data_IF_886714023241
#
_entry.id   IF_886714023241
#
_cell.length_a   1.000
_cell.length_b   1.000
_cell.length_c   1.000
_cell.angle_alpha   90.00
_cell.angle_beta   90.00
_cell.angle_gamma   90.00
#
_symmetry.space_group_name_H-M   'P 1'
#
loop_
_entity.id
_entity.type
_entity.pdbx_description
1 polymer ?
#
# COMPACT_ATOMS: atom_id res chain seq x y z
N UNK A 1 -29.87 -12.02 19.62
CA UNK A 1 -30.47 -12.36 21.20
C UNK A 1 -29.05 -11.88 21.68
N UNK A 2 -29.06 -11.40 23.34
CA UNK A 2 -27.81 -10.45 23.71
C UNK A 2 -27.99 -11.96 24.50
N UNK A 3 -26.55 -12.74 25.02
CA UNK A 3 -26.02 -13.54 25.74
C UNK A 3 -25.81 -13.04 26.63
N UNK A 4 -26.93 -13.21 28.20
CA UNK A 4 -26.65 -12.41 28.96
C UNK A 4 -25.15 -12.79 30.34
N UNK A 5 -24.63 -13.58 29.59
CA UNK A 5 -23.38 -14.27 30.20
C UNK A 5 -22.35 -13.27 29.75
N UNK A 6 -22.43 -12.58 28.81
CA UNK A 6 -21.42 -11.74 28.46
C UNK A 6 -21.03 -9.84 28.34
N UNK A 7 -20.66 -9.92 29.61
CA UNK A 7 -20.53 -8.08 29.27
C UNK A 7 -19.03 -7.80 28.70
N UNK A 8 -19.86 -6.78 28.12
CA UNK A 8 -18.61 -6.27 27.24
C UNK A 8 -18.14 -4.88 27.89
N UNK A 9 -16.85 -4.55 27.93
CA UNK A 9 -16.44 -3.61 28.76
C UNK A 9 -16.90 -2.13 27.77
N UNK A 10 -17.01 -1.23 28.74
CA UNK A 10 -17.97 0.17 27.99
C UNK A 10 -17.14 0.55 26.52
N UNK A 11 -15.85 1.11 26.84
CA UNK A 11 -14.68 0.91 25.87
C UNK A 11 -15.26 0.02 24.36
N UNK A 12 -16.36 -0.86 24.23
CA UNK A 12 -16.64 -1.07 23.13
C UNK A 12 -18.22 -0.98 22.71
N UNK A 13 -18.40 -0.15 23.61
CA UNK A 13 -19.95 -0.02 23.33
C UNK A 13 -20.33 0.52 21.91
N UNK A 14 -19.26 1.73 21.44
CA UNK A 14 -19.48 1.99 20.29
C UNK A 14 -19.16 1.05 18.88
N UNK A 15 -18.28 -0.18 19.27
CA UNK A 15 -17.86 -1.01 18.34
C UNK A 15 -19.23 -1.79 17.90
N UNK A 16 -20.56 -2.16 19.32
CA UNK A 16 -21.11 -2.92 19.07
C UNK A 16 -22.50 -1.82 18.26
N UNK A 17 -22.80 -0.80 18.70
CA UNK A 17 -23.43 0.30 17.75
C UNK A 17 -23.33 0.33 15.68
N UNK A 18 -21.87 0.09 15.62
CA UNK A 18 -21.23 0.25 14.34
C UNK A 18 -21.96 -1.96 13.94
N UNK A 19 -21.20 -2.47 14.70
CA UNK A 19 -21.61 -3.86 14.33
C UNK A 19 -23.30 -4.14 14.20
N UNK A 20 -23.88 -3.91 15.35
CA UNK A 20 -25.33 -4.01 15.10
C UNK A 20 -26.05 -2.92 13.64
N UNK A 21 -25.52 -1.60 13.66
CA UNK A 21 -26.14 -0.70 12.47
C UNK A 21 -25.52 -1.46 11.60
N UNK A 22 -24.45 -2.26 10.95
CA UNK A 22 -23.90 -2.66 9.75
C UNK A 22 -24.98 -4.43 9.62
N UNK A 23 -25.38 -5.00 10.51
CA UNK A 23 -26.10 -6.13 10.34
C UNK A 23 -27.71 -5.72 9.95
N UNK A 24 -27.97 -4.66 10.48
CA UNK A 24 -29.21 -4.14 9.92
C UNK A 24 -29.28 -3.75 8.90
N UNK A 25 -28.23 -3.24 8.51
CA UNK A 25 -27.99 -3.13 6.95
C UNK A 25 -28.26 -4.23 5.65
N UNK A 26 -26.92 -4.72 5.94
CA UNK A 26 -26.72 -6.44 5.84
C UNK A 26 -27.97 -7.22 5.13
N UNK A 27 -28.50 -6.81 6.39
CA UNK A 27 -30.44 -7.90 6.83
C UNK A 27 -31.21 -7.10 5.72
N UNK A 28 -31.14 -5.96 5.63
CA UNK A 28 -31.44 -4.91 4.75
C UNK A 28 -31.46 -5.38 2.88
N UNK A 29 -30.12 -5.66 2.68
CA UNK A 29 -29.43 -6.05 1.45
C UNK A 29 -30.17 -7.27 1.27
N UNK A 30 -30.13 -8.20 2.07
CA UNK A 30 -30.54 -9.35 1.67
C UNK A 30 -31.49 -9.59 1.36
N UNK A 31 -33.15 -8.75 2.09
CA UNK A 31 -34.28 -9.12 1.47
C UNK A 31 -34.45 -7.97 -0.01
N UNK A 32 -33.28 -7.14 0.27
CA UNK A 32 -33.93 -6.51 -1.10
C UNK A 32 -33.29 -7.23 -2.25
N UNK A 33 -32.31 -8.00 -2.25
CA UNK A 33 -31.07 -8.52 -3.38
C UNK A 33 -31.82 -10.17 -3.69
N UNK A 34 -31.98 -10.86 -2.25
CA UNK A 34 -32.31 -12.66 -2.51
C UNK A 34 -33.65 -12.28 -1.97
N UNK A 35 -34.61 -11.09 -1.35
CA UNK A 35 -35.68 -11.31 -0.94
C UNK A 35 -35.69 -12.05 0.66
N UNK A 36 -37.13 -11.80 1.26
CA UNK A 36 -37.03 -12.62 2.53
C UNK A 36 -37.17 -13.84 2.27
N UNK A 37 -37.18 -14.90 2.38
CA UNK A 37 -36.71 -16.09 1.99
C UNK A 37 -35.07 -16.20 2.46
N UNK A 38 -34.53 -15.83 1.50
CA UNK A 38 -33.12 -15.83 1.74
C UNK A 38 -32.69 -15.35 3.41
N UNK A 39 -32.75 -13.93 3.49
CA UNK A 39 -32.66 -13.31 4.99
C UNK A 39 -33.38 -14.53 6.41
N UNK A 40 -34.46 -14.85 5.89
CA UNK A 40 -34.99 -15.86 7.13
C UNK A 40 -33.94 -17.31 6.97
N UNK A 41 -33.42 -17.67 5.90
CA UNK A 41 -33.09 -18.59 5.98
C UNK A 41 -31.51 -18.66 6.13
N UNK A 42 -30.64 -17.25 6.04
CA UNK A 42 -29.60 -16.72 6.77
C UNK A 42 -29.40 -16.38 8.27
N UNK A 43 -30.80 -16.28 8.81
CA UNK A 43 -30.77 -15.82 10.21
C UNK A 43 -31.24 -17.19 10.79
N UNK A 44 -31.78 -18.08 10.16
CA UNK A 44 -31.97 -19.42 10.68
C UNK A 44 -30.68 -20.64 11.15
N UNK A 45 -29.94 -20.50 10.03
CA UNK A 45 -28.15 -20.96 10.12
C UNK A 45 -27.96 -20.16 11.09
N UNK A 46 -27.81 -18.70 10.89
CA UNK A 46 -27.22 -17.95 11.66
C UNK A 46 -27.20 -18.41 13.65
N UNK A 47 -28.63 -18.45 13.90
CA UNK A 47 -29.19 -19.06 14.98
C UNK A 47 -28.87 -20.15 15.22
N UNK A 48 -28.79 -20.87 14.70
CA UNK A 48 -28.45 -22.57 15.01
C UNK A 48 -27.21 -22.55 14.94
N UNK A 49 -26.44 -21.94 14.11
CA UNK A 49 -25.13 -22.03 14.57
C UNK A 49 -24.71 -21.81 16.00
N UNK A 50 -25.25 -20.64 16.04
CA UNK A 50 -24.99 -19.71 17.79
C UNK A 50 -25.24 -21.02 19.23
N UNK A 51 -26.54 -21.44 18.92
CA UNK A 51 -27.00 -22.87 19.49
C UNK A 51 -26.40 -23.80 19.60
N UNK A 52 -26.07 -24.52 18.83
CA UNK A 52 -24.82 -25.79 18.54
C UNK A 52 -23.21 -25.10 19.16
N UNK A 53 -23.31 -24.29 18.89
CA UNK A 53 -21.69 -22.97 19.64
C UNK A 53 -21.90 -23.59 21.19
N UNK A 54 -23.28 -23.66 21.47
CA UNK A 54 -23.72 -23.13 23.01
C UNK A 54 -23.94 -24.52 23.33
N UNK A 55 -23.78 -25.56 22.57
CA UNK A 55 -23.82 -27.14 23.21
C UNK A 55 -25.46 -27.73 23.10
N UNK A 56 -26.09 -26.83 22.23
CA UNK A 56 -27.70 -27.38 22.13
C UNK A 56 -27.30 -28.70 20.71
N UNK A 57 -27.91 -29.92 21.01
CA UNK A 57 -27.22 -30.99 20.41
C UNK A 57 -28.58 -30.71 19.03
N UNK A 58 -29.92 -30.47 19.34
CA UNK A 58 -30.88 -30.48 18.91
C UNK A 58 -30.77 -29.59 17.38
N UNK A 59 -30.15 -28.09 17.63
CA UNK A 59 -29.50 -27.35 16.55
C UNK A 59 -28.58 -27.47 15.66
N UNK A 60 -27.59 -28.72 16.35
CA UNK A 60 -26.70 -29.23 15.99
C UNK A 60 -27.25 -30.42 14.36
N UNK A 61 -27.61 -31.03 14.66
CA UNK A 61 -28.44 -32.27 13.97
C UNK A 61 -29.24 -31.62 13.41
N UNK A 62 -30.46 -30.13 13.33
CA UNK A 62 -31.09 -29.41 12.47
C UNK A 62 -30.14 -28.85 11.07
N UNK A 63 -29.04 -28.28 11.89
CA UNK A 63 -27.91 -27.43 11.05
C UNK A 63 -27.60 -28.77 9.96
N UNK A 64 -26.99 -29.51 10.18
CA UNK A 64 -26.39 -30.50 9.42
C UNK A 64 -27.36 -30.99 8.41
N UNK A 65 -28.47 -31.00 9.06
CA UNK A 65 -29.81 -31.59 7.72
C UNK A 65 -29.60 -30.17 7.03
N UNK A 66 -30.07 -29.52 7.67
CA UNK A 66 -30.00 -28.14 6.64
C UNK A 66 -29.31 -27.94 5.84
N UNK A 67 -27.98 -28.22 5.68
CA UNK A 67 -26.52 -28.09 5.00
C UNK A 67 -26.04 -29.18 4.49
N UNK A 68 -26.94 -30.28 4.35
CA UNK A 68 -26.44 -31.35 3.92
C UNK A 68 -27.68 -31.47 2.59
N UNK A 69 -26.77 -31.32 1.44
CA UNK A 69 -27.69 -31.57 0.25
C UNK A 69 -28.53 -29.99 -0.33
N UNK A 70 -28.36 -28.92 0.17
CA UNK A 70 -28.45 -27.91 0.56
C UNK A 70 -27.97 -27.44 -1.30
N UNK A 71 -29.09 -26.88 -2.60
CA UNK A 71 -29.14 -26.57 -3.49
C UNK A 71 -27.79 -25.56 -3.62
N UNK A 72 -26.65 -25.79 -4.67
CA UNK A 72 -25.48 -25.21 -5.07
C UNK A 72 -25.67 -23.42 -5.13
N UNK A 73 -26.94 -22.97 -5.77
CA UNK A 73 -27.83 -21.63 -6.01
C UNK A 73 -27.50 -21.07 -4.53
N UNK A 74 -28.32 -21.59 -3.77
CA UNK A 74 -28.82 -21.35 -2.10
C UNK A 74 -27.58 -21.69 -1.51
N UNK A 75 -26.70 -22.35 -1.80
CA UNK A 75 -25.33 -22.14 -0.90
C UNK A 75 -24.23 -20.88 -1.56
N UNK A 76 -24.41 -20.83 -2.35
CA UNK A 76 -23.39 -19.25 -2.51
C UNK A 76 -23.81 -18.51 -2.04
N UNK A 77 -25.56 -18.15 -2.11
CA UNK A 77 -26.11 -16.63 -1.69
C UNK A 77 -25.57 -17.05 -0.46
N UNK A 78 -25.71 -18.44 0.82
CA UNK A 78 -25.36 -17.97 1.99
C UNK A 78 -23.84 -17.79 2.14
N UNK A 79 -23.07 -18.38 1.50
CA UNK A 79 -22.07 -17.97 1.64
C UNK A 79 -21.46 -16.87 1.83
N UNK A 80 -22.32 -16.04 0.44
CA UNK A 80 -21.88 -14.97 0.51
C UNK A 80 -22.19 -13.45 1.87
N UNK A 81 -24.00 -13.72 2.05
CA UNK A 81 -24.45 -13.31 3.09
C UNK A 81 -23.33 -13.43 4.59
N UNK A 82 -22.94 -14.70 4.60
CA UNK A 82 -21.92 -14.47 6.22
C UNK A 82 -20.18 -14.28 5.61
N UNK A 83 -20.25 -14.18 4.31
CA UNK A 83 -19.03 -13.14 4.39
C UNK A 83 -18.62 -11.90 4.44
N UNK A 84 -20.09 -11.15 3.51
CA UNK A 84 -20.55 -9.86 3.74
C UNK A 84 -20.67 -9.56 5.27
N UNK A 85 -21.22 -9.86 6.08
CA UNK A 85 -21.38 -9.49 7.34
C UNK A 85 -20.03 -9.73 8.10
N UNK A 86 -19.17 -11.18 7.56
CA UNK A 86 -17.88 -10.90 8.36
C UNK A 86 -17.11 -9.79 8.17
N UNK A 87 -17.34 -9.52 6.79
CA UNK A 87 -16.33 -8.19 6.17
C UNK A 87 -16.82 -7.05 6.92
N UNK A 88 -17.99 -6.46 6.43
CA UNK A 88 -19.00 -5.68 7.59
C UNK A 88 -18.32 -5.46 9.14
N UNK A 89 -17.94 -7.04 9.52
CA UNK A 89 -17.97 -6.71 11.06
C UNK A 89 -16.32 -6.59 11.29
N UNK A 90 -15.30 -7.58 10.37
CA UNK A 90 -13.91 -6.89 10.36
C UNK A 90 -13.96 -5.59 10.13
N UNK A 91 -14.35 -4.93 9.18
CA UNK A 91 -14.17 -3.15 8.91
C UNK A 91 -14.25 -2.42 10.10
N UNK A 92 -15.80 -3.11 10.99
CA UNK A 92 -16.01 -2.32 11.66
C UNK A 92 -15.05 -2.24 13.23
N UNK A 93 -14.48 -3.41 13.56
CA UNK A 93 -13.27 -3.84 14.42
C UNK A 93 -12.15 -2.90 14.33
N UNK A 94 -11.86 -2.71 12.99
CA UNK A 94 -10.38 -2.07 12.04
C UNK A 94 -10.60 -0.46 12.33
N UNK A 95 -11.95 -0.28 12.10
CA UNK A 95 -12.47 1.19 12.29
C UNK A 95 -12.55 1.54 13.90
N UNK A 96 -13.13 0.40 15.01
CA UNK A 96 -12.61 0.64 16.29
C UNK A 96 -11.38 0.83 16.66
N UNK A 97 -10.49 0.14 16.37
CA UNK A 97 -8.59 0.19 16.82
C UNK A 97 -8.29 1.87 16.49
N UNK A 98 -8.85 2.31 15.23
CA UNK A 98 -8.58 3.63 14.92
C UNK A 98 -9.13 4.54 15.80
N UNK A 99 -10.49 4.38 16.10
CA UNK A 99 -11.41 5.15 17.50
C UNK A 99 -10.43 4.84 18.76
N UNK A 100 -9.89 3.69 18.99
CA UNK A 100 -9.52 3.28 20.50
C UNK A 100 -7.94 4.40 20.50
N UNK A 101 -7.65 4.35 19.08
CA UNK A 101 -5.97 4.79 19.24
C UNK A 101 -6.39 6.18 19.93
N UNK A 102 -6.95 6.97 19.03
CA UNK A 102 -7.42 8.62 19.27
C UNK A 102 -8.05 8.45 20.77
N UNK A 103 -9.03 7.66 21.08
CA UNK A 103 -9.44 8.14 22.44
C UNK A 103 -7.89 7.77 23.55
N UNK A 104 -7.11 7.41 23.48
CA UNK A 104 -6.01 6.88 24.48
C UNK A 104 -5.27 8.27 24.18
N UNK A 105 -5.27 9.07 22.78
CA UNK A 105 -4.49 10.26 23.05
C UNK A 105 -5.31 11.60 23.30
N UNK A 106 -6.55 11.36 23.55
CA UNK A 106 -7.39 12.57 23.82
C UNK A 106 -7.32 12.21 25.48
N UNK A 107 -7.70 10.99 25.92
CA UNK A 107 -7.50 11.08 27.33
C UNK A 107 -5.99 11.64 28.32
N UNK A 108 -4.61 11.29 27.66
CA UNK A 108 -3.65 11.87 27.65
C UNK A 108 -2.74 11.89 26.70
N UNK A 109 -2.53 13.23 26.41
CA UNK A 109 -1.78 13.66 25.00
C UNK A 109 -0.25 13.37 24.67
N UNK A 110 0.15 13.38 26.41
CA UNK A 110 1.91 13.33 26.43
C UNK A 110 1.86 11.57 26.88
N UNK A 111 1.23 11.13 27.43
CA UNK A 111 1.40 9.99 27.43
C UNK A 111 1.63 8.85 25.89
N UNK A 112 2.83 8.22 25.85
CA UNK A 112 3.22 7.35 24.49
C UNK A 112 2.64 5.87 24.50
N UNK A 113 1.98 5.74 23.28
CA UNK A 113 1.73 4.19 23.43
C UNK A 113 2.13 3.11 23.28
N UNK A 114 1.92 2.74 24.68
CA UNK A 114 3.25 1.25 24.50
C UNK A 114 3.33 0.21 23.20
N UNK A 115 5.01 0.28 23.23
CA UNK A 115 5.63 0.21 21.54
C UNK A 115 5.57 0.49 20.52
N UNK A 116 4.90 2.22 20.66
CA UNK A 116 4.85 3.00 19.19
C UNK A 116 6.48 3.47 19.21
N UNK A 117 6.40 4.56 18.50
CA UNK A 117 7.27 5.20 17.97
C UNK A 117 8.54 5.81 19.08
N UNK A 118 7.27 6.90 19.82
CA UNK A 118 7.98 7.59 20.84
C UNK A 118 7.56 7.12 22.29
N UNK A 119 7.18 6.10 22.40
CA UNK A 119 7.81 4.77 23.84
C UNK A 119 9.20 4.41 23.48
N UNK A 120 9.52 3.92 21.93
CA UNK A 120 10.56 3.36 22.35
C UNK A 120 11.83 4.55 21.81
N UNK A 121 11.56 5.35 21.39
CA UNK A 121 12.66 6.36 21.33
C UNK A 121 12.87 6.86 22.86
N UNK A 122 11.87 7.12 23.28
CA UNK A 122 11.52 7.45 25.06
C UNK A 122 12.45 6.55 25.89
N UNK A 123 12.45 5.28 25.84
CA UNK A 123 12.72 4.37 26.23
C UNK A 123 14.24 4.48 26.45
N UNK A 124 14.99 4.16 25.09
CA UNK A 124 16.10 4.46 24.70
C UNK A 124 16.84 6.01 25.38
N UNK A 125 16.38 6.91 25.08
CA UNK A 125 16.50 8.03 25.75
C UNK A 125 16.84 7.76 27.64
N UNK A 126 15.80 7.53 27.90
CA UNK A 126 16.00 6.84 29.44
C UNK A 126 16.99 5.81 29.91
N UNK A 127 17.49 5.29 29.03
CA UNK A 127 18.44 3.84 29.17
C UNK A 127 19.78 4.83 28.74
N UNK A 128 19.53 6.45 28.71
CA UNK A 128 21.00 6.84 28.54
C UNK A 128 21.76 7.03 27.07
N UNK A 129 20.85 6.62 26.04
CA UNK A 129 21.65 6.89 24.64
C UNK A 129 21.56 7.92 24.14
N UNK A 130 22.73 8.46 23.89
CA UNK A 130 22.40 9.60 23.04
C UNK A 130 22.41 9.94 21.97
N UNK A 131 21.67 11.60 21.74
CA UNK A 131 21.15 11.75 20.04
C UNK A 131 21.94 11.37 19.03
N UNK A 132 23.75 11.58 19.02
CA UNK A 132 24.17 10.88 17.91
C UNK A 132 24.38 9.12 17.93
N UNK A 133 24.55 8.21 19.12
CA UNK A 133 23.81 7.02 19.11
C UNK A 133 23.19 7.03 18.37
N UNK A 134 22.16 7.52 18.58
CA UNK A 134 20.25 7.08 18.21
C UNK A 134 20.26 7.70 16.69
N UNK A 135 21.22 8.27 16.17
CA UNK A 135 21.16 8.99 14.87
C UNK A 135 21.75 7.51 13.82
N UNK A 136 23.27 7.23 14.58
CA UNK A 136 23.64 6.33 14.06
C UNK A 136 23.29 4.79 13.82
N UNK A 137 22.72 4.51 14.82
CA UNK A 137 21.62 3.41 15.15
C UNK A 137 20.10 3.53 13.70
N UNK A 138 19.62 4.28 13.49
CA UNK A 138 18.79 5.38 12.85
C UNK A 138 19.25 4.81 11.18
N UNK A 139 21.00 5.09 10.92
CA UNK A 139 21.93 5.05 9.70
C UNK A 139 21.78 3.66 9.56
N UNK A 140 21.82 2.76 10.37
CA UNK A 140 22.38 1.44 10.24
C UNK A 140 20.96 0.39 9.84
N UNK A 141 19.50 0.80 10.53
CA UNK A 141 18.33 0.19 10.31
C UNK A 141 18.03 0.20 8.87
N UNK A 142 17.54 -0.74 8.35
CA UNK A 142 17.14 -1.08 7.21
C UNK A 142 15.48 -1.93 7.21
N UNK A 143 14.20 -1.53 7.19
CA UNK A 143 13.13 -2.30 7.13
C UNK A 143 12.54 -2.21 5.50
N UNK A 144 12.30 -3.89 5.44
CA UNK A 144 11.97 -3.82 4.12
C UNK A 144 10.81 -5.42 4.00
N UNK A 145 9.44 -4.50 4.66
CA UNK A 145 8.15 -5.17 4.52
C UNK A 145 8.52 -6.17 2.85
N UNK A 146 8.19 -7.57 2.85
CA UNK A 146 8.16 -8.17 1.34
C UNK A 146 6.35 -8.95 1.37
N UNK A 147 6.26 -8.35 0.23
CA UNK A 147 4.61 -8.26 -0.10
C UNK A 147 4.81 -9.90 -0.96
N UNK A 148 4.05 -11.27 -0.67
CA UNK A 148 3.92 -12.25 -1.33
C UNK A 148 1.91 -11.75 -1.77
N UNK A 149 1.87 -13.16 -2.35
CA UNK A 149 0.55 -13.89 -3.15
C UNK A 149 0.04 -13.82 -2.04
N UNK A 150 -1.31 -13.60 -1.85
CA UNK A 150 -2.14 -14.47 -0.73
C UNK A 150 -2.87 -15.66 -1.63
N UNK A 151 -2.33 -16.89 -0.79
CA UNK A 151 -2.62 -18.20 -1.54
C UNK A 151 -4.17 -18.48 -1.39
N UNK A 152 -5.39 -17.83 -0.71
CA UNK A 152 -6.24 -18.18 -0.74
C UNK A 152 -7.53 -16.47 -1.16
N UNK A 153 -7.07 -15.31 -0.73
CA UNK A 153 -7.74 -14.00 -0.88
C UNK A 153 -7.32 -13.45 -2.03
N UNK A 154 -8.57 -14.36 -3.18
CA UNK A 154 -8.58 -13.73 -4.85
C UNK A 154 -9.43 -12.60 -4.86
N UNK A 155 -9.37 -11.41 -3.58
CA UNK A 155 -10.25 -10.28 -3.41
C UNK A 155 -9.64 -9.48 -4.41
N UNK A 156 -10.66 -8.92 -5.30
CA UNK A 156 -10.37 -8.45 -6.78
C UNK A 156 -10.41 -6.96 -6.35
N UNK A 157 -8.85 -5.97 -6.98
CA UNK A 157 -8.55 -4.66 -6.47
C UNK A 157 -10.30 -3.63 -6.34
N UNK A 158 -11.22 -3.87 -7.22
CA UNK A 158 -12.56 -3.34 -7.26
C UNK A 158 -13.18 -2.97 -5.51
N UNK A 159 -12.81 -4.34 -5.30
CA UNK A 159 -13.92 -4.76 -4.00
C UNK A 159 -12.50 -4.21 -2.95
N UNK A 160 -11.18 -4.04 -2.76
CA UNK A 160 -10.61 -3.43 -1.72
C UNK A 160 -10.90 -2.33 -1.88
N UNK A 161 -11.23 -1.55 -2.89
CA UNK A 161 -11.28 -0.04 -3.35
C UNK A 161 -12.79 -0.07 -2.42
N UNK A 162 -13.67 -0.27 -2.22
CA UNK A 162 -15.11 -0.65 -1.89
C UNK A 162 -15.05 -0.59 -0.18
N UNK A 163 -14.02 -1.70 0.03
CA UNK A 163 -13.75 -1.81 1.44
C UNK A 163 -13.46 -0.62 2.00
N UNK A 164 -12.36 -0.27 1.60
CA UNK A 164 -11.34 1.59 1.68
C UNK A 164 -12.63 2.30 1.71
N UNK A 165 -13.45 3.03 0.73
CA UNK A 165 -14.62 3.27 1.06
C UNK A 165 -15.62 3.56 1.84
N UNK A 166 -15.93 2.00 2.29
CA UNK A 166 -16.83 1.83 3.56
C UNK A 166 -15.87 2.19 4.78
N UNK A 167 -14.35 1.90 4.92
CA UNK A 167 -13.91 2.13 6.06
C UNK A 167 -13.89 3.90 6.27
N UNK A 168 -13.69 4.19 5.28
CA UNK A 168 -13.99 6.14 5.33
C UNK A 168 -15.32 6.56 5.80
N UNK A 169 -16.25 5.77 5.35
CA UNK A 169 -17.92 6.08 5.78
C UNK A 169 -17.77 5.79 7.06
N UNK A 170 -17.67 4.80 7.89
CA UNK A 170 -17.44 4.51 9.05
C UNK A 170 -16.33 5.17 10.07
N UNK A 171 -15.64 5.64 9.08
CA UNK A 171 -14.85 6.59 10.12
C UNK A 171 -15.03 7.70 10.20
N UNK A 172 -15.80 8.59 9.14
CA UNK A 172 -16.41 9.50 8.94
C UNK A 172 -18.02 9.58 10.06
N UNK A 173 -18.63 8.87 10.18
CA UNK A 173 -19.20 8.58 11.58
C UNK A 173 -18.81 8.69 12.77
N UNK A 174 -17.42 8.51 12.78
CA UNK A 174 -16.65 9.12 14.54
C UNK A 174 -17.47 10.27 15.18
N UNK A 175 -17.70 11.69 13.73
CA UNK A 175 -17.66 12.80 13.79
C UNK A 175 -18.97 12.91 15.27
N UNK A 176 -19.01 13.06 16.13
CA UNK A 176 -19.85 13.18 17.24
C UNK A 176 -21.09 14.66 16.64
N UNK A 177 -20.16 15.69 16.26
CA UNK A 177 -21.35 16.63 15.60
C UNK A 177 -22.30 16.48 14.48
N UNK A 178 -22.32 14.95 13.93
CA UNK A 178 -23.21 14.89 12.60
C UNK A 178 -24.57 14.94 13.30
N UNK A 179 -25.57 16.10 12.60
CA UNK A 179 -26.79 16.01 12.06
C UNK A 179 -27.84 14.80 12.03
N UNK A 180 -28.72 14.79 12.53
CA UNK A 180 -29.53 13.67 11.97
C UNK A 180 -30.00 13.12 10.97
N UNK A 181 -29.87 14.57 10.05
CA UNK A 181 -30.34 14.40 8.45
C UNK A 181 -28.26 13.60 8.24
N UNK A 182 -27.19 14.11 8.23
CA UNK A 182 -26.04 13.55 7.76
C UNK A 182 -26.13 12.12 8.34
N UNK A 183 -26.44 11.77 9.38
CA UNK A 183 -26.59 10.52 9.72
C UNK A 183 -27.00 9.62 8.97
N UNK A 184 -28.46 9.87 8.61
CA UNK A 184 -29.06 8.97 7.93
C UNK A 184 -28.13 8.79 5.97
N UNK A 185 -28.22 10.16 5.65
CA UNK A 185 -27.22 9.97 4.49
C UNK A 185 -25.76 9.27 4.63
N UNK A 186 -24.97 9.00 5.43
CA UNK A 186 -23.95 7.96 5.77
C UNK A 186 -24.63 7.26 5.96
N UNK A 187 -25.43 6.76 6.69
CA UNK A 187 -25.98 5.22 6.75
C UNK A 187 -26.57 4.91 4.86
N UNK A 188 -27.03 5.56 4.63
CA UNK A 188 -27.53 5.32 2.89
C UNK A 188 -26.24 4.88 1.89
N UNK A 189 -25.20 5.99 2.46
CA UNK A 189 -24.08 5.46 1.37
C UNK A 189 -23.62 4.35 1.88
N UNK A 190 -23.40 3.85 3.04
CA UNK A 190 -22.94 2.68 3.31
C UNK A 190 -23.66 1.11 2.64
N UNK A 191 -25.15 1.56 3.03
CA UNK A 191 -26.03 0.86 2.55
C UNK A 191 -25.34 0.52 0.77
N UNK A 192 -25.64 1.71 0.14
CA UNK A 192 -25.31 1.42 -1.38
C UNK A 192 -23.65 0.98 -1.57
N UNK A 193 -22.65 0.89 -0.46
CA UNK A 193 -21.38 0.31 -0.54
C UNK A 193 -21.77 -0.85 -0.66
N UNK A 194 -22.61 -1.41 0.57
CA UNK A 194 -22.86 -2.87 0.48
C UNK A 194 -23.40 -3.53 -0.74
N UNK A 195 -24.72 -2.83 -1.01
CA UNK A 195 -25.53 -3.22 -1.71
C UNK A 195 -24.61 -3.88 -3.16
N UNK A 196 -23.52 -2.35 -3.13
CA UNK A 196 -23.13 -3.07 -4.91
C UNK A 196 -21.84 -3.80 -4.44
N UNK A 197 -21.34 -3.95 -3.32
CA UNK A 197 -20.46 -5.25 -3.50
C UNK A 197 -21.73 -6.27 -3.40
N UNK A 198 -22.46 -6.73 -2.51
CA UNK A 198 -23.23 -7.92 -3.05
C UNK A 198 -23.50 -7.90 -4.46
N UNK A 199 -23.52 -6.99 -5.13
CA UNK A 199 -24.08 -6.99 -6.67
C UNK A 199 -22.77 -7.56 -7.32
N UNK A 200 -21.58 -7.29 -6.72
CA UNK A 200 -20.05 -7.69 -7.39
C UNK A 200 -19.85 -9.45 -7.02
N UNK A 201 -19.01 -9.72 -7.77
CA UNK A 201 -18.44 -11.04 -7.76
C UNK A 201 -17.12 -10.78 -6.66
N UNK A 202 -17.23 -11.61 -5.76
CA UNK A 202 -16.40 -11.48 -4.84
C UNK A 202 -14.94 -12.40 -5.50
N UNK A 203 -15.08 -13.25 -5.92
CA UNK A 203 -14.17 -13.83 -6.70
C UNK A 203 -14.07 -13.89 -7.99
N UNK A 204 -12.67 -14.27 -9.34
CA UNK A 204 -12.93 -14.46 -10.66
C UNK A 204 -13.19 -16.03 -10.70
N UNK A 205 -13.83 -15.68 -11.58
CA UNK A 205 -14.40 -17.15 -12.66
C UNK A 205 -12.71 -18.21 -13.21
N UNK A 206 -12.17 -17.30 -13.06
CA UNK A 206 -10.78 -18.51 -13.72
C UNK A 206 -9.85 -18.27 -12.55
N UNK A 207 -8.62 -18.76 -12.23
CA UNK A 207 -7.59 -18.77 -11.35
C UNK A 207 -7.12 -17.56 -11.53
N UNK A 208 -6.53 -16.80 -10.77
CA UNK A 208 -5.97 -15.12 -10.51
C UNK A 208 -5.05 -15.36 -11.36
N UNK A 209 -4.60 -14.44 -12.36
CA UNK A 209 -3.23 -14.42 -13.24
C UNK A 209 -2.06 -13.85 -12.53
N UNK A 210 -0.86 -13.81 -12.71
CA UNK A 210 -0.01 -13.13 -11.93
C UNK A 210 0.03 -11.40 -11.84
N UNK A 211 -0.99 -11.29 -13.69
CA UNK A 211 -0.83 -9.74 -13.03
C UNK A 211 -2.47 -9.14 -12.35
N UNK A 212 -3.41 -10.24 -12.05
CA UNK A 212 -4.13 -9.78 -10.62
C UNK A 212 -3.89 -9.50 -9.63
N UNK A 213 -2.74 -10.70 -9.03
CA UNK A 213 -2.02 -10.82 -8.03
C UNK A 213 -1.29 -9.31 -7.77
N UNK A 214 -0.55 -8.94 -9.10
CA UNK A 214 0.41 -7.80 -9.00
C UNK A 214 -0.44 -6.33 -9.10
N UNK A 215 -1.67 -5.98 -9.57
CA UNK A 215 -2.39 -5.40 -9.00
C UNK A 215 -2.85 -5.33 -7.79
N UNK A 216 -3.49 -6.53 -7.08
CA UNK A 216 -3.22 -6.74 -5.49
C UNK A 216 -2.54 -6.13 -4.69
N UNK A 217 -1.06 -6.23 -5.24
CA UNK A 217 -0.46 -5.74 -4.35
C UNK A 217 -0.42 -3.89 -4.62
N UNK A 218 -0.02 -3.69 -5.63
CA UNK A 218 0.07 -2.38 -6.35
C UNK A 218 -0.56 -1.39 -5.81
N UNK A 219 -2.23 -2.01 -5.36
CA UNK A 219 -2.98 -1.11 -4.23
C UNK A 219 -2.90 -0.91 -2.90
N UNK A 220 -1.95 -2.21 -2.24
CA UNK A 220 -0.93 -1.31 -0.99
C UNK A 220 0.04 -0.57 -1.31
N UNK A 221 0.68 -0.93 -2.30
CA UNK A 221 1.49 0.12 -2.22
C UNK A 221 1.66 1.20 -2.55
N UNK A 222 0.45 1.34 -3.71
CA UNK A 222 0.97 3.34 -4.29
C UNK A 222 -0.16 3.63 -3.83
N UNK A 223 -1.85 3.13 -3.20
CA UNK A 223 -2.99 3.52 -2.50
C UNK A 223 -3.10 4.13 -1.27
N UNK A 224 -2.19 2.97 -0.71
CA UNK A 224 -2.61 3.61 0.63
C UNK A 224 -0.64 3.61 0.90
N UNK A 225 0.08 3.18 1.27
CA UNK A 225 1.56 3.04 1.72
C UNK A 225 1.95 4.50 1.30
N UNK A 226 2.13 4.06 0.11
CA UNK A 226 2.78 6.07 -0.60
C UNK A 226 2.04 7.04 -0.13
N UNK A 227 0.61 6.94 0.94
CA UNK A 227 0.50 8.05 1.18
C UNK A 227 1.10 8.14 3.06
N UNK A 228 1.08 6.92 3.44
CA UNK A 228 0.93 6.73 5.23
C UNK A 228 2.63 6.93 5.33
N UNK A 229 3.61 6.50 4.38
CA UNK A 229 5.04 6.63 4.99
C UNK A 229 5.63 8.01 5.11
N UNK A 230 5.26 9.20 4.42
CA UNK A 230 5.99 10.89 5.29
C UNK A 230 5.40 10.49 6.74
N UNK A 231 4.10 9.93 7.32
CA UNK A 231 3.40 10.23 8.42
C UNK A 231 4.52 9.50 9.37
N UNK A 232 4.60 8.25 8.94
CA UNK A 232 5.94 7.48 9.89
C UNK A 232 7.37 8.36 10.12
N UNK A 233 7.82 8.72 9.19
CA UNK A 233 9.10 9.34 9.60
C UNK A 233 8.79 10.94 10.41
N UNK A 234 7.61 10.96 10.09
CA UNK A 234 6.95 12.86 10.98
C UNK A 234 7.01 12.07 12.41
N UNK A 235 6.43 11.15 12.36
CA UNK A 235 6.54 10.14 14.37
C UNK A 235 7.18 10.25 14.79
N UNK A 236 8.78 9.89 13.98
CA UNK A 236 9.92 9.61 14.39
C UNK A 236 10.44 10.85 15.02
N UNK A 237 10.46 11.67 14.06
CA UNK A 237 10.71 13.30 13.67
C UNK A 237 10.20 14.33 15.18
N UNK A 238 9.56 13.53 15.31
CA UNK A 238 8.51 14.61 16.72
C UNK A 238 8.78 13.92 18.01
N UNK A 239 8.88 12.35 17.85
CA UNK A 239 9.33 11.57 18.99
C UNK A 239 10.82 12.16 19.16
N UNK A 240 12.18 12.52 18.43
CA UNK A 240 13.23 12.92 18.71
C UNK A 240 13.16 14.44 18.79
N UNK A 241 12.27 15.26 18.52
CA UNK A 241 11.94 16.36 19.06
C UNK A 241 11.44 16.70 20.46
N UNK A 242 10.83 15.54 21.13
CA UNK A 242 10.58 14.98 22.31
C UNK A 242 11.63 15.01 23.31
N UNK A 243 12.02 14.09 23.07
CA UNK A 243 13.04 13.43 23.80
C UNK A 243 14.23 14.17 23.41
N UNK A 244 14.76 14.32 22.55
CA UNK A 244 16.69 14.89 22.40
C UNK A 244 16.32 16.18 21.79
N UNK A 245 14.87 17.56 21.88
CA UNK A 245 15.22 18.75 21.89
C UNK A 245 15.81 18.98 20.59
N UNK A 246 15.25 18.43 19.57
CA UNK A 246 15.85 18.25 18.03
C UNK A 246 14.53 19.27 17.56
N UNK A 247 14.87 20.22 16.68
CA UNK A 247 13.39 20.50 15.64
C UNK A 247 13.02 19.65 14.66
N UNK A 248 11.68 18.89 14.79
CA UNK A 248 11.40 17.89 14.31
C UNK A 248 10.88 18.52 12.53
N UNK A 249 10.95 19.69 12.33
CA UNK A 249 10.89 20.53 10.82
C UNK A 249 12.82 20.46 10.11
N UNK A 250 13.66 20.10 10.59
CA UNK A 250 14.87 20.21 10.64
C UNK A 250 16.14 19.30 10.57
N UNK A 251 15.43 18.18 11.59
CA UNK A 251 15.85 16.91 11.60
C UNK A 251 16.48 16.32 9.88
N UNK A 252 17.22 15.56 9.69
CA UNK A 252 17.50 15.11 8.81
C UNK A 252 17.67 13.69 8.98
N UNK A 253 16.28 12.49 8.81
CA UNK A 253 16.13 11.29 9.25
C UNK A 253 16.77 10.33 7.83
N UNK A 254 17.43 9.30 8.22
CA UNK A 254 18.03 8.49 7.02
C UNK A 254 16.19 7.82 6.40
N UNK A 255 16.99 7.49 5.25
CA UNK A 255 15.56 6.82 4.76
C UNK A 255 15.84 4.90 5.52
N UNK A 256 15.12 4.20 6.04
CA UNK A 256 15.33 3.50 6.98
C UNK A 256 14.49 2.54 6.47
N UNK A 257 12.90 2.63 5.50
CA UNK A 257 11.96 1.90 5.10
C UNK A 257 11.80 1.72 3.44
N UNK A 258 11.76 0.25 3.21
CA UNK A 258 12.01 0.28 1.84
C UNK A 258 10.62 -1.09 1.61
N UNK A 259 10.06 -1.31 0.42
CA UNK A 259 9.08 -2.52 0.32
C UNK A 259 9.80 -3.81 -0.78
N UNK A 260 9.41 -4.67 -0.71
CA UNK A 260 10.11 -5.42 -1.55
C UNK A 260 8.63 -6.41 -2.03
N UNK A 261 8.75 -7.33 -2.82
CA UNK A 261 7.91 -8.29 -3.90
C UNK A 261 8.09 -9.00 -4.23
N UNK A 262 7.12 -10.36 -4.06
CA UNK A 262 7.81 -11.55 -4.51
C UNK A 262 6.55 -11.70 -6.09
N UNK A 263 5.44 -11.54 -6.12
CA UNK A 263 3.97 -10.64 -6.81
C UNK A 263 4.96 -10.56 -8.31
N UNK A 264 5.36 -11.75 -9.10
CA UNK A 264 5.52 -11.58 -10.67
C UNK A 264 7.21 -11.87 -10.60
N UNK A 265 8.18 -12.09 -9.72
CA UNK A 265 9.27 -13.01 -9.03
C UNK A 265 9.57 -13.70 -8.78
N UNK A 266 8.41 -14.75 -8.08
CA UNK A 266 8.78 -15.91 -7.37
C UNK A 266 8.40 -16.88 -8.49
N UNK A 267 9.20 -17.39 -9.16
CA UNK A 267 8.99 -18.82 -9.93
C UNK A 267 9.27 -20.10 -9.31
N UNK A 268 9.24 -20.45 -8.01
CA UNK A 268 9.50 -21.81 -6.98
C UNK A 268 8.06 -22.03 -7.27
N UNK A 269 7.50 -23.29 -8.12
CA UNK A 269 6.60 -24.51 -8.13
C UNK A 269 5.71 -23.26 -9.00
N UNK A 270 5.81 -22.55 -9.58
CA UNK A 270 4.85 -21.80 -10.17
C UNK A 270 5.12 -21.27 -11.67
N UNK A 271 4.65 -21.92 -12.86
CA UNK A 271 4.73 -22.03 -14.35
C UNK A 271 4.72 -21.15 -14.74
N UNK A 272 3.39 -20.28 -14.24
CA UNK A 272 3.26 -18.90 -14.63
C UNK A 272 4.06 -17.36 -14.46
N UNK A 273 4.89 -17.69 -13.11
CA UNK A 273 6.03 -16.75 -13.46
C UNK A 273 7.25 -17.02 -14.27
N UNK A 274 7.62 -16.26 -14.84
CA UNK A 274 8.73 -16.18 -15.84
C UNK A 274 9.37 -15.04 -16.39
N UNK A 275 10.31 -14.70 -17.06
CA UNK A 275 11.16 -13.53 -17.78
C UNK A 275 9.85 -12.53 -18.09
N UNK A 276 8.80 -12.81 -18.71
CA UNK A 276 8.08 -12.07 -19.54
C UNK A 276 7.03 -11.15 -18.26
N UNK A 277 6.76 -12.22 -17.36
CA UNK A 277 5.92 -11.82 -16.11
C UNK A 277 6.84 -10.56 -15.19
N UNK A 278 8.03 -10.91 -15.23
CA UNK A 278 9.01 -10.49 -14.12
C UNK A 278 9.26 -8.87 -14.99
N UNK A 279 9.64 -8.82 -16.29
CA UNK A 279 9.34 -7.49 -16.98
C UNK A 279 7.92 -6.63 -17.04
N UNK A 280 6.75 -7.60 -16.55
CA UNK A 280 5.59 -6.57 -17.01
C UNK A 280 5.16 -6.22 -15.90
N UNK A 281 5.92 -7.09 -14.62
CA UNK A 281 5.74 -6.46 -13.04
C UNK A 281 6.68 -5.01 -13.10
N UNK A 282 7.78 -5.29 -13.60
CA UNK A 282 8.87 -3.97 -13.10
C UNK A 282 8.24 -3.47 -13.64
N UNK A 283 7.87 -3.09 -14.93
CA UNK A 283 7.33 -2.02 -15.98
C UNK A 283 6.00 -1.17 -15.37
N UNK A 284 5.30 -2.47 -15.00
CA UNK A 284 4.13 -1.79 -14.29
C UNK A 284 3.95 -1.16 -12.89
N UNK A 285 5.02 -1.46 -12.38
CA UNK A 285 5.19 -1.00 -10.74
C UNK A 285 6.24 0.62 -10.92
N UNK A 286 7.31 0.72 -12.16
CA UNK A 286 7.43 1.91 -12.61
C UNK A 286 6.36 2.93 -12.82
N UNK A 287 5.44 2.45 -14.03
CA UNK A 287 4.53 3.09 -14.87
C UNK A 287 3.55 3.25 -12.92
N UNK A 288 3.76 2.97 -12.40
CA UNK A 288 2.13 3.40 -10.81
C UNK A 288 3.13 4.53 -10.57
N UNK A 289 4.47 4.03 -9.96
CA UNK A 289 5.18 5.47 -9.05
C UNK A 289 5.24 6.38 -9.65
N UNK A 290 5.32 6.27 -10.93
CA UNK A 290 5.99 7.52 -11.85
C UNK A 290 4.68 8.73 -12.04
N UNK A 291 4.01 7.82 -12.29
CA UNK A 291 2.53 8.54 -12.25
C UNK A 291 2.08 9.14 -10.83
N UNK A 292 2.03 8.27 -9.62
CA UNK A 292 1.90 8.62 -8.53
C UNK A 292 3.01 9.84 -8.22
N UNK A 293 4.28 9.81 -8.38
CA UNK A 293 4.71 11.14 -8.24
C UNK A 293 4.21 12.24 -9.18
N UNK A 294 4.00 12.11 -10.55
CA UNK A 294 3.14 13.16 -11.54
C UNK A 294 1.96 14.33 -11.14
N UNK A 295 0.97 13.03 -10.32
CA UNK A 295 -0.26 13.41 -9.66
C UNK A 295 0.35 14.44 -8.52
N UNK A 296 1.57 13.90 -7.98
CA UNK A 296 1.45 14.59 -6.24
C UNK A 296 2.11 16.12 -7.08
N UNK A 297 3.41 15.67 -7.76
CA UNK A 297 3.92 17.04 -8.78
C UNK A 297 2.93 18.39 -9.07
N UNK A 298 2.00 17.81 -9.83
CA UNK A 298 0.49 19.05 -10.58
C UNK A 298 -0.35 19.35 -9.27
N UNK A 299 -0.52 18.94 -8.38
CA UNK A 299 -1.12 18.83 -6.93
C UNK A 299 -0.35 20.25 -6.27
N UNK A 300 0.95 19.79 -5.84
CA UNK A 300 2.48 20.87 -5.28
C UNK A 300 2.14 22.07 -6.02
N UNK A 301 2.41 21.84 -7.70
CA UNK A 301 2.06 22.94 -8.79
C UNK A 301 0.77 24.14 -8.57
N UNK A 302 -0.57 23.36 -8.01
CA UNK A 302 -1.47 24.17 -7.62
C UNK A 302 -1.39 24.71 -6.25
N UNK A 303 -1.00 24.15 -5.58
CA UNK A 303 -0.58 24.48 -4.11
C UNK A 303 0.32 26.04 -4.08
N UNK A 304 1.77 25.42 -4.49
CA UNK A 304 2.65 26.76 -4.92
C UNK A 304 2.47 27.95 -5.51
N UNK A 305 1.93 28.67 -5.03
CA UNK A 305 0.95 29.77 -5.69
C UNK A 305 1.87 31.04 -5.67
N UNK A 306 3.22 31.08 -5.16
CA UNK A 306 3.69 32.13 -4.55
C UNK A 306 4.23 32.92 -6.01
N UNK A 307 3.90 34.29 -5.59
CA UNK A 307 3.95 35.10 -6.92
C UNK A 307 5.31 35.96 -7.05
N UNK A 308 6.30 35.86 -8.07
CA UNK A 308 7.69 36.96 -8.32
C UNK A 308 7.56 38.15 -7.85
N UNK A 309 6.80 38.88 -7.84
CA UNK A 309 6.34 40.39 -7.07
C UNK A 309 6.68 40.51 -6.37
N UNK A 310 6.15 39.30 -4.71
CA UNK A 310 6.50 39.28 -3.56
C UNK A 310 7.23 39.02 -2.75
N UNK A 311 7.84 37.42 -3.71
CA UNK A 311 8.80 36.98 -3.04
C UNK A 311 9.76 36.05 -4.63
N UNK A 312 11.31 36.19 -3.98
CA UNK A 312 12.69 35.71 -4.62
C UNK A 312 12.20 34.20 -5.29
N UNK A 313 13.15 33.72 -5.96
CA UNK A 313 13.20 32.15 -5.94
C UNK A 313 14.73 32.22 -6.09
N UNK A 314 15.48 31.34 -6.10
CA UNK A 314 16.65 30.59 -6.18
C UNK A 314 17.63 30.64 -7.44
N UNK A 315 18.91 31.28 -7.71
CA UNK A 315 19.14 31.45 -9.16
C UNK A 315 19.27 30.46 -9.73
N UNK A 316 19.89 28.94 -8.94
CA UNK A 316 19.27 27.73 -8.91
C UNK A 316 18.17 27.21 -10.12
N UNK A 317 17.09 27.46 -9.28
CA UNK A 317 15.93 26.81 -9.56
C UNK A 317 15.33 28.14 -10.89
N UNK A 318 16.10 29.41 -10.82
CA UNK A 318 15.17 30.11 -11.92
C UNK A 318 16.45 29.54 -13.18
N UNK A 319 17.73 29.25 -13.19
CA UNK A 319 18.41 28.70 -13.84
C UNK A 319 17.73 27.04 -14.57
N UNK A 320 17.17 26.46 -13.82
CA UNK A 320 16.64 25.23 -14.32
C UNK A 320 15.85 25.17 -15.26
N UNK A 321 14.48 26.42 -14.38
CA UNK A 321 13.39 26.25 -15.15
C UNK A 321 13.78 26.84 -16.44
N UNK A 322 14.98 27.64 -16.75
CA UNK A 322 14.86 28.53 -18.34
C UNK A 322 15.69 27.11 -19.02
N UNK A 323 16.28 26.18 -18.48
CA UNK A 323 16.92 25.21 -19.25
C UNK A 323 15.81 24.14 -19.53
N UNK A 324 14.98 24.17 -18.87
CA UNK A 324 13.41 23.08 -19.29
C UNK A 324 12.77 23.58 -19.95
N UNK A 325 12.25 24.94 -20.06
CA UNK A 325 11.70 25.35 -21.70
C UNK A 325 12.32 25.75 -22.59
N UNK A 326 13.50 25.40 -23.04
CA UNK A 326 14.05 24.84 -24.31
C UNK A 326 14.23 23.55 -24.42
N UNK A 327 14.33 22.53 -23.57
CA UNK A 327 14.23 21.09 -23.28
C UNK A 327 13.08 20.89 -23.43
N UNK A 328 11.72 21.04 -23.39
CA UNK A 328 10.52 20.62 -23.52
C UNK A 328 9.72 21.11 -24.28
N UNK A 329 9.38 20.18 -25.39
CA UNK A 329 8.06 21.13 -26.41
C UNK A 329 6.88 21.52 -25.61
N UNK A 330 6.76 20.71 -24.85
CA UNK A 330 5.53 20.55 -23.73
C UNK A 330 5.31 21.60 -22.76
N UNK A 331 6.61 22.36 -22.22
CA UNK A 331 6.86 22.95 -21.46
C UNK A 331 6.68 24.69 -22.02
N UNK A 332 6.13 24.78 -22.77
CA UNK A 332 6.12 26.38 -23.71
C UNK A 332 4.52 26.68 -23.38
N UNK A 333 3.43 25.52 -23.30
CA UNK A 333 2.33 25.62 -23.29
C UNK A 333 1.68 25.32 -21.69
N UNK A 334 2.59 24.71 -20.79
CA UNK A 334 2.39 25.41 -18.97
C UNK A 334 2.54 26.56 -18.73
N UNK A 335 3.12 27.65 -20.22
CA UNK A 335 3.78 28.58 -19.57
C UNK A 335 2.60 30.11 -20.39
N UNK A 336 1.38 29.39 -20.68
CA UNK A 336 0.46 30.07 -20.73
C UNK A 336 0.06 31.28 -20.46
N UNK A 337 1.14 32.33 -20.35
CA UNK A 337 -0.29 33.70 -19.74
C UNK A 337 -0.87 33.98 -18.59
N UNK A 338 -1.08 33.25 -17.89
CA UNK A 338 -1.85 33.43 -16.32
C UNK A 338 -1.00 33.28 -15.31
N UNK A 339 0.69 32.13 -15.60
CA UNK A 339 0.95 31.54 -14.36
C UNK A 339 2.63 32.26 -14.45
N UNK A 340 2.94 33.40 -15.27
CA UNK A 340 4.14 33.82 -15.69
C UNK A 340 4.59 34.63 -14.45
N UNK A 341 4.18 34.90 -13.51
CA UNK A 341 4.47 35.31 -12.16
C UNK A 341 4.81 34.51 -11.05
N UNK A 342 4.23 33.14 -11.42
CA UNK A 342 4.26 32.05 -10.10
C UNK A 342 5.86 31.30 -10.68
N UNK A 343 6.53 31.20 -9.97
CA UNK A 343 7.97 30.65 -10.45
C UNK A 343 7.74 29.09 -10.06
N UNK A 344 7.50 29.21 -8.72
CA UNK A 344 7.37 27.45 -8.23
C UNK A 344 6.24 26.95 -8.92
N UNK A 345 5.27 26.96 -9.35
CA UNK A 345 3.91 26.59 -10.21
C UNK A 345 4.23 26.27 -11.40
N UNK A 346 5.29 27.47 -11.97
CA UNK A 346 5.69 27.21 -13.71
C UNK A 346 6.76 25.75 -13.32
N UNK A 347 7.84 26.27 -12.95
CA UNK A 347 8.80 24.85 -12.90
C UNK A 347 8.15 23.30 -12.08
N UNK A 348 7.42 23.53 -11.22
CA UNK A 348 6.68 22.08 -10.85
C UNK A 348 5.30 21.93 -12.53
N UNK A 349 5.23 22.60 -13.53
CA UNK A 349 4.33 21.90 -14.34
C UNK A 349 5.64 20.91 -15.53
N UNK A 350 6.76 21.62 -15.35
CA UNK A 350 7.99 21.40 -16.52
C UNK A 350 8.48 20.08 -16.07
N UNK A 351 8.60 19.71 -14.52
CA UNK A 351 8.83 18.45 -13.94
C UNK A 351 8.15 17.85 -13.95
N UNK A 352 6.65 17.77 -13.67
CA UNK A 352 5.55 16.96 -14.22
C UNK A 352 5.33 16.48 -15.91
N UNK A 353 5.89 17.39 -16.60
CA UNK A 353 6.41 17.40 -18.09
C UNK A 353 7.14 16.10 -18.27
N UNK A 354 8.64 16.54 -17.49
CA UNK A 354 9.49 15.39 -17.61
C UNK A 354 9.29 13.87 -17.10
N UNK A 355 8.23 14.03 -16.11
CA UNK A 355 7.18 12.98 -15.28
C UNK A 355 6.61 11.75 -15.93
N UNK A 356 5.73 12.80 -17.29
CA UNK A 356 5.08 12.42 -18.24
C UNK A 356 5.77 11.77 -19.35
N UNK A 357 7.12 12.21 -19.38
CA UNK A 357 8.16 11.75 -20.31
C UNK A 357 8.96 10.81 -20.26
N UNK A 358 9.56 10.57 -19.00
CA UNK A 358 9.08 9.16 -18.16
C UNK A 358 8.58 8.45 -18.16
N UNK A 359 7.28 8.64 -17.81
CA UNK A 359 6.43 7.68 -17.98
C UNK A 359 5.76 6.59 -19.53
N UNK A 360 5.90 7.53 -20.27
CA UNK A 360 5.98 7.29 -21.59
C UNK A 360 6.92 7.14 -22.19
N UNK A 361 8.10 6.62 -22.04
CA UNK A 361 9.30 6.23 -22.05
C UNK A 361 9.92 7.31 -23.59
N UNK A 362 9.40 8.83 -23.64
CA UNK A 362 9.84 9.49 -24.92
C UNK A 362 11.40 10.37 -23.76
N UNK A 363 12.22 10.66 -25.29
CA UNK A 363 12.95 11.61 -25.03
C UNK A 363 12.98 13.08 -23.65
N UNK A 364 13.97 12.89 -23.38
CA UNK A 364 13.78 14.43 -21.84
C UNK A 364 13.40 13.81 -21.03
N UNK A 365 12.58 12.79 -20.81
CA UNK A 365 12.45 12.05 -19.72
C UNK A 365 13.39 12.30 -18.70
N UNK A 366 13.16 11.64 -17.03
CA UNK A 366 14.06 11.23 -16.86
C UNK A 366 15.32 10.05 -16.39
N UNK A 367 16.66 10.30 -16.30
CA UNK A 367 17.06 8.96 -16.52
C UNK A 367 16.85 8.18 -15.18
N UNK A 368 16.61 8.68 -13.87
CA UNK A 368 16.93 7.72 -12.46
C UNK A 368 16.19 8.78 -11.18
N UNK A 369 15.87 8.12 -10.81
CA UNK A 369 15.11 8.76 -9.14
C UNK A 369 16.17 9.91 -8.80
N UNK A 370 17.11 9.93 -9.15
CA UNK A 370 17.97 10.73 -8.07
C UNK A 370 18.03 12.13 -8.95
N UNK A 371 18.01 12.32 -10.53
CA UNK A 371 17.80 13.65 -11.02
C UNK A 371 16.38 14.09 -11.19
N UNK A 372 15.46 13.39 -10.22
CA UNK A 372 14.20 14.13 -10.25
C UNK A 372 13.95 14.32 -8.77
N UNK A 373 14.57 13.64 -7.61
CA UNK A 373 15.48 14.27 -6.44
C UNK A 373 15.65 15.50 -6.44
N UNK A 374 16.68 15.66 -7.32
CA UNK A 374 17.59 16.99 -7.59
C UNK A 374 16.79 18.47 -7.61
N UNK A 375 15.85 17.78 -8.88
CA UNK A 375 14.90 19.06 -8.91
C UNK A 375 13.68 19.46 -7.83
N UNK A 376 13.13 18.34 -6.74
CA UNK A 376 12.38 19.15 -5.82
C UNK A 376 13.36 19.65 -4.70
N UNK A 377 15.19 19.33 -4.72
CA UNK A 377 15.75 19.57 -3.97
C UNK A 377 15.83 21.37 -3.76
N UNK A 378 15.76 21.42 -5.50
CA UNK A 378 15.75 22.75 -5.67
C UNK A 378 14.60 23.71 -5.22
N UNK A 379 13.32 23.21 -5.55
CA UNK A 379 12.14 23.92 -4.55
C UNK A 379 12.56 23.50 -3.02
N UNK A 380 13.35 23.28 -2.71
CA UNK A 380 13.08 23.49 -1.16
C UNK A 380 14.33 23.72 -0.69
N UNK A 381 15.04 24.18 -1.65
CA UNK A 381 16.18 25.28 -0.90
C UNK A 381 15.67 26.81 -0.96
N UNK A 382 15.08 26.76 -2.09
CA UNK A 382 14.18 27.60 -2.48
C UNK A 382 13.37 28.18 -1.76
N UNK A 383 12.55 27.76 -1.39
CA UNK A 383 11.55 28.05 -0.24
C UNK A 383 12.74 28.45 1.19
N UNK A 384 13.41 27.57 1.37
CA UNK A 384 14.28 27.88 2.82
C UNK A 384 14.81 28.85 2.52
N UNK A 385 15.25 29.44 1.60
CA UNK A 385 16.49 31.03 1.12
C UNK A 385 15.19 31.82 0.87
N UNK A 386 13.46 31.59 1.04
CA UNK A 386 12.86 32.26 0.14
C UNK A 386 11.54 32.77 1.54
N UNK A 387 11.88 32.55 2.77
CA UNK A 387 11.09 32.78 3.94
C UNK A 387 9.76 31.58 3.48
N UNK A 388 9.90 30.50 3.02
CA UNK A 388 8.94 29.77 2.44
C UNK A 388 8.07 28.23 3.24
N UNK A 389 9.08 28.22 4.71
CA UNK A 389 9.02 27.30 5.54
C UNK A 389 7.64 26.95 5.87
N UNK A 390 6.59 27.68 5.90
CA UNK A 390 5.61 27.76 6.20
C UNK A 390 4.46 28.30 4.54
N UNK A 391 5.10 28.00 3.72
CA UNK A 391 4.92 28.56 2.50
C UNK A 391 4.43 26.99 1.56
N UNK A 392 4.16 25.91 1.86
CA UNK A 392 4.35 24.47 1.10
C UNK A 392 5.44 23.59 1.15
N UNK A 393 6.63 23.82 2.03
CA UNK A 393 7.82 23.40 2.03
C UNK A 393 7.74 22.13 2.82
N UNK A 394 6.85 21.95 3.69
CA UNK A 394 5.93 20.65 4.06
C UNK A 394 5.76 20.09 3.56
N UNK A 395 4.80 19.97 1.98
CA UNK A 395 4.23 19.14 1.33
C UNK A 395 5.17 18.76 0.24
N UNK A 396 6.15 19.90 0.29
CA UNK A 396 7.03 19.18 -0.99
C UNK A 396 8.68 18.43 -0.36
N UNK A 397 8.82 18.37 1.06
CA UNK A 397 9.61 17.62 1.58
C UNK A 397 8.78 16.32 2.03
N UNK A 398 7.54 16.16 2.14
CA UNK A 398 6.75 14.52 2.36
C UNK A 398 6.92 13.90 0.52
N UNK A 399 7.10 14.68 -0.58
CA UNK A 399 7.44 14.46 -1.78
C UNK A 399 8.56 13.65 -1.90
N UNK A 400 10.07 14.63 -1.43
CA UNK A 400 11.47 13.87 -0.91
C UNK A 400 11.00 12.60 -0.45
N UNK A 401 10.49 12.41 0.73
CA UNK A 401 10.64 11.50 1.38
C UNK A 401 10.03 10.17 0.83
N UNK A 402 8.70 10.34 -0.19
CA UNK A 402 8.29 9.26 -1.15
C UNK A 402 9.56 8.25 -2.17
N UNK A 403 9.89 9.84 -2.99
CA UNK A 403 11.11 9.58 -3.96
C UNK A 403 12.44 8.70 -3.21
N UNK A 404 12.48 9.13 -1.71
CA UNK A 404 13.81 8.56 -1.35
C UNK A 404 13.32 7.13 -0.93
N UNK A 405 12.16 6.87 -0.64
CA UNK A 405 11.76 5.49 -0.04
C UNK A 405 11.10 4.65 -1.26
N UNK A 406 10.61 5.22 -2.64
CA UNK A 406 10.16 4.20 -3.47
C UNK A 406 10.98 4.50 -4.80
N UNK A 407 12.27 5.18 -5.20
CA UNK A 407 12.73 5.44 -5.82
C UNK A 407 11.92 5.45 -6.81
N UNK A 408 12.23 4.96 -8.45
CA UNK A 408 11.12 4.42 -9.87
C UNK A 408 10.78 3.45 -9.39
N UNK A 409 11.19 2.38 -8.74
CA UNK A 409 10.62 0.67 -9.23
C UNK A 409 9.48 0.72 -8.21
N UNK A 410 9.05 1.37 -7.06
CA UNK A 410 8.32 1.22 -6.06
C UNK A 410 8.74 0.43 -5.04
N UNK A 411 9.27 -1.04 -5.29
CA UNK A 411 9.64 -2.21 -4.52
C UNK A 411 10.22 -2.86 -5.59
N UNK A 412 11.22 -3.56 -4.49
CA UNK A 412 12.10 -4.14 -5.01
C UNK A 412 11.51 -5.64 -5.07
N UNK A 413 11.66 -6.02 -6.09
CA UNK A 413 11.43 -7.30 -7.07
C UNK A 413 12.03 -8.59 -6.95
N UNK A 414 11.66 -9.61 -6.21
CA UNK A 414 12.84 -10.24 -5.52
C UNK A 414 12.30 -11.57 -6.14
N UNK A 415 13.66 -12.07 -7.07
CA UNK A 415 13.43 -13.69 -8.13
C UNK A 415 13.88 -14.93 -6.95
N UNK A 416 13.46 -15.37 -7.18
CA UNK A 416 13.30 -16.75 -6.59
C UNK A 416 12.91 -18.24 -7.77
N UNK A 417 14.15 -18.91 -7.42
CA UNK A 417 13.98 -20.31 -7.86
C UNK A 417 14.44 -21.35 -7.69
N UNK A 418 13.59 -22.40 -7.96
CA UNK A 418 14.56 -23.85 -6.72
C UNK A 418 15.86 -24.27 -7.57
N UNK A 419 17.06 -24.79 -6.71
CA UNK A 419 18.31 -24.85 -7.20
C UNK A 419 18.26 -25.60 -7.84
N UNK A 420 16.97 -26.92 -7.78
CA UNK A 420 17.28 -28.05 -9.17
C UNK A 420 17.17 -27.65 -10.55
N UNK A 421 16.39 -26.37 -10.79
CA UNK A 421 16.51 -25.89 -12.19
C UNK A 421 17.47 -25.24 -12.59
N UNK A 422 18.25 -24.53 -11.70
CA UNK A 422 19.84 -24.42 -12.49
C UNK A 422 20.55 -25.07 -12.37
N UNK A 423 20.55 -26.26 -11.56
CA UNK A 423 21.76 -27.25 -12.29
C UNK A 423 21.01 -27.84 -13.18
N UNK A 424 19.81 -27.96 -13.73
CA UNK A 424 19.35 -29.00 -14.70
C UNK A 424 19.56 -27.96 -15.87
N UNK A 425 19.98 -26.63 -15.93
CA UNK A 425 20.29 -25.29 -16.51
C UNK A 425 21.99 -25.51 -16.99
N UNK A 426 22.35 -25.72 -15.83
CA UNK A 426 24.01 -26.21 -16.12
C UNK A 426 24.63 -27.00 -16.76
N UNK A 427 23.81 -28.34 -16.37
CA UNK A 427 23.93 -29.97 -17.21
C UNK A 427 23.16 -29.62 -18.46
N UNK A 428 22.59 -28.50 -19.09
CA UNK A 428 22.22 -28.60 -20.32
C UNK A 428 23.71 -27.71 -20.76
N UNK A 429 23.48 -26.57 -20.59
CA UNK A 429 24.12 -25.48 -21.17
C UNK A 429 26.28 -25.72 -21.13
N UNK A 430 26.47 -26.26 -20.37
CA UNK A 430 27.48 -27.16 -20.60
C UNK A 430 28.04 -28.30 -21.11
N UNK A 431 27.12 -28.86 -21.66
CA UNK A 431 26.90 -30.67 -22.12
C UNK A 431 27.89 -31.36 -21.19
N UNK A 432 26.80 -30.91 -20.06
CA UNK A 432 27.55 -31.91 -18.50
C UNK A 432 26.34 -32.59 -18.44
N UNK A 433 26.21 -34.02 -18.88
CA UNK A 433 24.61 -34.68 -18.00
C UNK A 433 25.51 -35.42 -17.14
N UNK A 434 27.00 -35.07 -16.25
CA UNK A 434 26.99 -35.80 -15.10
C UNK A 434 27.11 -34.64 -13.67
N UNK A 435 26.49 -33.09 -14.38
CA UNK A 435 26.43 -32.12 -13.54
C UNK A 435 25.58 -32.37 -12.46
N UNK A 436 24.32 -33.62 -12.64
CA UNK A 436 23.18 -33.39 -11.33
C UNK A 436 23.93 -34.23 -10.37
N UNK A 437 24.62 -35.21 -10.81
CA UNK A 437 25.46 -36.33 -10.02
C UNK A 437 27.08 -35.76 -8.86
N UNK A 438 27.35 -34.76 -9.76
CA UNK A 438 28.72 -34.35 -9.13
C UNK A 438 28.36 -34.24 -7.41
N UNK A 439 29.21 -34.52 -6.66
CA UNK A 439 28.87 -33.87 -5.41
C UNK A 439 29.17 -32.69 -4.73
N UNK A 440 28.65 -31.92 -3.36
CA UNK A 440 29.10 -30.29 -3.40
C UNK A 440 29.90 -30.05 -3.86
N UNK A 441 31.46 -30.65 -3.29
CA UNK A 441 32.84 -29.90 -3.54
C UNK A 441 33.22 -30.11 -5.25
N UNK A 442 33.04 -30.89 -5.69
CA UNK A 442 33.58 -31.46 -7.23
C UNK A 442 32.66 -30.35 -7.91
N UNK A 443 31.27 -30.27 -7.23
CA UNK A 443 30.23 -28.89 -8.39
C UNK A 443 31.25 -27.67 -7.60
N UNK A 444 31.51 -27.27 -6.60
CA UNK A 444 31.79 -25.70 -6.36
C UNK A 444 33.27 -25.92 -6.98
N UNK A 445 34.26 -26.51 -6.90
CA UNK A 445 35.55 -26.51 -7.98
C UNK A 445 35.27 -26.26 -9.61
N UNK A 446 33.97 -26.99 -9.64
CA UNK A 446 33.88 -26.69 -11.42
C UNK A 446 33.32 -25.38 -11.64
N UNK A 447 32.09 -24.63 -10.44
CA UNK A 447 31.68 -23.63 -10.61
C UNK A 447 32.94 -22.39 -11.15
N UNK A 448 33.62 -22.54 -10.03
CA UNK A 448 35.41 -21.85 -9.49
C UNK A 448 35.91 -21.64 -10.80
N UNK A 449 36.02 -22.96 -11.33
CA UNK A 449 36.91 -22.86 -12.10
C UNK A 449 35.89 -22.24 -14.11
N UNK A 450 34.86 -22.51 -14.13
CA UNK A 450 34.06 -21.91 -15.10
C UNK A 450 33.47 -20.29 -15.47
N UNK A 451 33.74 -19.45 -13.73
CA UNK A 451 33.82 -18.70 -13.60
C UNK A 451 35.32 -18.04 -13.69
N UNK A 452 36.27 -18.36 -13.66
CA UNK A 452 37.46 -17.79 -13.41
C UNK A 452 38.08 -17.98 -14.49
N UNK A 453 37.24 -18.62 -15.96
CA UNK A 453 37.69 -18.89 -17.05
C UNK A 453 36.66 -17.87 -17.91
N UNK A 454 35.73 -17.45 -17.71
CA UNK A 454 34.83 -16.73 -18.28
C UNK A 454 33.83 -17.81 -19.34
N UNK A 455 33.87 -19.05 -18.74
CA UNK A 455 33.12 -20.13 -19.64
C UNK A 455 31.85 -19.93 -19.32
N UNK A 456 30.89 -19.21 -20.76
CA UNK A 456 29.60 -19.50 -21.03
C UNK A 456 29.23 -20.73 -21.32
N UNK A 457 27.64 -20.55 -21.73
CA UNK A 457 26.81 -22.08 -22.66
C UNK A 457 27.40 -22.25 -23.51
N UNK A 458 27.68 -23.98 -24.15
CA UNK A 458 28.32 -24.55 -24.88
C UNK A 458 27.38 -24.99 -26.10
N UNK A 459 26.58 -24.88 -25.10
CA UNK A 459 24.94 -25.01 -26.69
C UNK A 459 23.92 -23.91 -26.57
N UNK A 460 23.39 -24.01 -27.79
CA UNK A 460 21.80 -22.96 -27.26
C UNK A 460 20.94 -23.45 -26.73
N UNK A 461 20.64 -22.47 -25.43
CA UNK A 461 19.07 -23.15 -24.58
C UNK A 461 18.45 -23.20 -25.56
N UNK A 462 17.34 -24.26 -24.97
CA UNK A 462 16.02 -24.77 -25.75
C UNK A 462 15.17 -23.73 -24.55
N UNK A 463 13.32 -23.82 -25.13
CA UNK A 463 12.90 -22.91 -24.75
C UNK A 463 12.27 -23.22 -23.33
N UNK A 464 12.80 -24.56 -22.99
CA UNK A 464 12.49 -24.42 -21.31
C UNK A 464 13.99 -23.75 -19.96
N UNK A 465 15.31 -23.72 -21.44
CA UNK A 465 16.43 -23.33 -20.49
C UNK A 465 16.24 -22.01 -20.60
N UNK A 466 15.72 -21.31 -21.85
CA UNK A 466 15.45 -19.99 -21.77
C UNK A 466 14.56 -19.60 -20.96
N UNK A 467 13.68 -20.46 -20.20
CA UNK A 467 12.44 -19.93 -19.36
C UNK A 467 12.59 -19.91 -17.80
N UNK A 468 13.13 -20.83 -17.55
CA UNK A 468 14.32 -20.92 -16.38
C UNK A 468 14.89 -20.29 -16.11
#
# INVERSE_FOLDING_TARGET
MSRPDIEFPPKHAALREDVHMLGALVGDVLRDQGGVELFETVERDRTLAIARRGGDAAADAELEARVAGREPALARDLERAFSSWFQAVNLAEQVHRIRRRRAYFQDDAERPQPGGVDDAIGRLKAQGLSLEALMQLLRSLHIMPVFMAHPTESTRRTILRKQLKLAELLYDRLNPTLAPSERRASAGQIRVELTTHWQTEDHPRQRLTVADEREHVLFFLAEVLYRIVPNFYEEIAEALGKHYGVDPQTVELPTILRFGSWVGGDMDGNPDVHAKSLRDTLARQQQTIVNAYFLEVQSLAQLLSQSASRVGVSAALQKRSDEYVTLLPGARSSSLTRHDRMPYRVFLLQVAERLRATYDGRPSGYEGPLQFQRDIDLVVDSLLAHRGQYAGLFAVRRLQRRIATFGFHLATLEVRQHSGIHHSVLARALDESGWGTLDRRARLTRLIDLIARDIGPRIELDAEGKRA
#
